data_IF_326040847046
#
_entry.id   IF_326040847046
#
_cell.length_a   1.000
_cell.length_b   1.000
_cell.length_c   1.000
_cell.angle_alpha   90.00
_cell.angle_beta   90.00
_cell.angle_gamma   90.00
#
_symmetry.space_group_name_H-M   'P 1'
#
loop_
_entity.id
_entity.type
_entity.pdbx_description
1 polymer ?
#
# COMPACT_ATOMS: atom_id res chain seq x y z
N UNK A 1 17.08 9.07 8.59
CA UNK A 1 16.23 9.74 7.85
C UNK A 1 14.69 9.52 8.44
N UNK A 2 14.15 10.85 9.06
CA UNK A 2 12.90 10.34 9.16
C UNK A 2 11.76 10.33 8.39
N UNK A 3 10.71 9.63 8.13
CA UNK A 3 9.83 9.51 7.11
C UNK A 3 8.32 9.91 7.14
N UNK A 4 7.56 10.32 6.38
CA UNK A 4 5.74 10.46 6.30
C UNK A 4 5.12 9.87 5.49
N UNK A 5 4.70 8.69 5.90
CA UNK A 5 3.96 8.16 5.48
C UNK A 5 2.51 8.32 5.06
N UNK A 6 1.78 7.87 4.19
CA UNK A 6 0.38 7.81 4.23
C UNK A 6 -0.41 6.23 4.16
N UNK A 7 -1.39 6.25 5.12
CA UNK A 7 -2.15 4.89 4.63
C UNK A 7 -3.31 5.04 4.11
N UNK A 8 -3.74 4.44 3.45
CA UNK A 8 -5.22 4.78 2.56
C UNK A 8 -5.75 3.73 3.01
N UNK A 9 -7.06 3.65 3.88
CA UNK A 9 -7.79 2.81 4.61
C UNK A 9 -7.63 2.90 6.36
N UNK A 10 -8.65 3.35 7.08
CA UNK A 10 -8.72 3.12 8.49
C UNK A 10 -8.90 1.57 8.81
N UNK A 11 -9.28 0.57 8.19
CA UNK A 11 -9.53 -0.66 8.52
C UNK A 11 -8.62 -1.39 8.96
N UNK A 12 -8.36 -2.81 9.21
CA UNK A 12 -7.83 -3.72 9.99
C UNK A 12 -6.22 -3.57 9.40
N UNK A 13 -6.58 -3.71 8.21
CA UNK A 13 -5.15 -4.05 7.12
C UNK A 13 -4.22 -2.28 7.36
N UNK A 14 -5.08 -1.48 6.55
CA UNK A 14 -4.20 -0.27 7.50
C UNK A 14 -4.04 0.00 8.76
N UNK A 15 -4.84 -0.09 9.52
CA UNK A 15 -4.27 -0.13 10.81
C UNK A 15 -3.13 -1.17 11.15
N UNK A 16 -2.96 -1.81 10.73
CA UNK A 16 -1.76 -2.65 11.33
C UNK A 16 -0.32 -2.59 10.12
N UNK A 17 -0.76 -1.97 8.50
CA UNK A 17 0.45 -1.18 7.58
C UNK A 17 0.82 0.37 8.33
N UNK A 18 -0.17 0.83 9.58
CA UNK A 18 0.37 1.92 10.23
C UNK A 18 1.31 1.63 11.23
N UNK A 19 0.96 1.10 11.86
CA UNK A 19 1.23 0.12 13.20
C UNK A 19 3.00 -0.07 12.83
N UNK A 20 2.97 -0.91 11.84
CA UNK A 20 4.56 -1.52 11.56
C UNK A 20 5.00 0.07 10.62
N UNK A 21 4.72 1.31 10.03
CA UNK A 21 5.51 2.08 9.57
C UNK A 21 5.65 2.96 10.89
N UNK A 22 4.82 2.99 11.70
CA UNK A 22 5.36 4.08 13.09
C UNK A 22 6.00 3.14 14.00
N UNK A 23 6.29 1.95 13.92
CA UNK A 23 7.29 1.00 14.71
C UNK A 23 8.78 0.84 14.27
N UNK A 24 8.73 0.39 12.94
CA UNK A 24 9.68 -0.15 11.96
C UNK A 24 9.94 0.95 11.19
N UNK A 25 9.43 2.02 10.32
CA UNK A 25 9.61 2.28 9.67
C UNK A 25 10.49 3.70 9.72
N UNK A 26 10.93 3.83 10.81
CA UNK A 26 11.43 5.29 11.32
C UNK A 26 10.92 6.60 11.39
N UNK A 27 9.36 6.37 11.34
CA UNK A 27 8.51 7.11 10.61
C UNK A 27 8.56 8.57 11.75
N UNK A 28 8.71 9.90 11.92
CA UNK A 28 8.77 11.21 12.20
C UNK A 28 6.51 11.36 12.38
N UNK A 29 5.99 10.89 11.33
CA UNK A 29 4.23 10.86 11.11
C UNK A 29 4.11 9.52 9.97
N UNK A 30 2.86 9.36 10.82
CA UNK A 30 1.68 8.27 10.15
C UNK A 30 0.43 8.73 9.79
N UNK A 31 -0.29 9.16 8.28
CA UNK A 31 -1.24 9.62 7.96
C UNK A 31 -2.70 8.26 7.54
N UNK A 32 -3.28 8.54 8.77
CA UNK A 32 -4.17 7.17 7.70
C UNK A 32 -5.24 7.90 7.40
N UNK A 33 -5.84 7.75 6.36
CA UNK A 33 -6.66 8.15 5.26
C UNK A 33 -8.13 7.28 4.57
N UNK A 34 -9.07 7.65 5.57
CA UNK A 34 -10.68 7.19 4.82
C UNK A 34 -11.49 8.03 4.64
N UNK A 35 -12.28 7.39 3.79
CA UNK A 35 -13.52 7.88 3.73
C UNK A 35 -14.60 8.45 4.81
N UNK A 36 -14.42 7.37 5.97
CA UNK A 36 -14.80 7.33 6.97
C UNK A 36 -13.57 8.01 8.25
N UNK A 37 -14.21 9.64 8.17
CA UNK A 37 -13.75 10.10 9.40
C UNK A 37 -12.90 9.37 10.82
N UNK A 38 -14.33 9.01 11.38
CA UNK A 38 -14.26 7.97 12.82
C UNK A 38 -13.39 7.03 12.36
N UNK A 39 -14.01 6.07 11.32
CA UNK A 39 -12.93 5.24 11.24
C UNK A 39 -11.09 5.46 10.96
N UNK A 40 -10.72 6.50 10.37
CA UNK A 40 -9.35 6.84 10.13
C UNK A 40 -9.09 7.54 11.59
N UNK A 41 -9.85 8.44 12.57
CA UNK A 41 -9.59 8.39 13.69
C UNK A 41 -9.03 7.22 14.77
N UNK A 42 -10.30 6.10 14.98
CA UNK A 42 -9.99 4.94 15.54
C UNK A 42 -8.69 4.46 15.31
N UNK A 43 -8.77 4.29 14.16
CA UNK A 43 -6.89 3.35 13.60
C UNK A 43 -6.12 4.72 14.32
N UNK A 44 -5.67 5.81 14.08
CA UNK A 44 -4.66 6.38 14.61
C UNK A 44 -4.43 6.35 15.90
N UNK A 45 -5.94 6.52 16.75
CA UNK A 45 -5.80 6.78 18.36
C UNK A 45 -5.23 5.21 18.69
N UNK A 46 -5.29 4.18 17.81
CA UNK A 46 -5.24 2.69 18.06
C UNK A 46 -3.54 2.70 17.94
N UNK A 47 -3.53 2.96 16.68
CA UNK A 47 -1.55 2.98 16.08
C UNK A 47 -1.06 3.64 17.25
N UNK A 48 -1.39 4.92 17.77
CA UNK A 48 -0.67 5.63 18.74
C UNK A 48 -0.89 5.03 20.23
N UNK A 49 -1.55 4.41 20.43
CA UNK A 49 -2.12 3.38 22.26
C UNK A 49 -0.74 2.45 22.00
N UNK A 50 -0.82 1.41 21.04
CA UNK A 50 0.09 0.54 20.45
C UNK A 50 1.54 0.65 20.36
N UNK A 51 1.84 2.41 19.91
CA UNK A 51 3.35 2.38 19.77
C UNK A 51 4.02 3.19 21.06
N UNK A 52 2.98 3.71 21.74
CA UNK A 52 3.20 4.55 22.94
C UNK A 52 4.19 6.32 22.64
N UNK A 53 3.12 6.58 21.24
CA UNK A 53 3.48 7.79 20.58
C UNK A 53 2.50 8.47 20.03
N UNK A 54 2.61 9.80 19.58
CA UNK A 54 1.63 10.65 19.25
C UNK A 54 1.92 10.89 17.36
N UNK A 55 2.13 9.83 16.77
CA UNK A 55 2.90 10.26 15.29
C UNK A 55 1.82 10.31 14.17
N UNK A 56 0.69 9.24 14.93
CA UNK A 56 -0.53 8.71 13.40
C UNK A 56 -1.74 9.69 13.79
N UNK A 57 -1.82 10.13 12.52
CA UNK A 57 -2.69 11.13 12.69
C UNK A 57 -3.96 10.34 11.48
N UNK A 58 -5.72 10.64 11.98
CA UNK A 58 -6.75 10.29 11.01
C UNK A 58 -6.81 11.47 10.60
N UNK A 59 -6.85 10.99 8.85
CA UNK A 59 -7.98 12.39 7.82
C UNK A 59 -9.04 11.61 6.92
N UNK A 60 -9.87 12.43 6.72
CA UNK A 60 -11.00 12.38 6.49
C UNK A 60 -10.32 12.38 4.62
N UNK A 61 -10.56 11.51 4.10
CA UNK A 61 -10.22 11.32 2.47
C UNK A 61 -10.81 10.78 1.43
N UNK A 62 -11.56 11.20 0.38
CA UNK A 62 -11.89 10.57 -0.40
C UNK A 62 -10.89 10.20 -1.35
N UNK A 63 -10.37 8.49 -1.60
CA UNK A 63 -9.60 8.80 -2.55
C UNK A 63 -9.66 8.57 -3.95
N UNK A 64 -10.88 8.46 -4.23
CA UNK A 64 -11.53 9.15 -5.75
C UNK A 64 -11.38 10.84 -6.11
N UNK A 65 -11.25 11.43 -5.03
CA UNK A 65 -10.60 12.88 -5.63
C UNK A 65 -9.51 12.95 -6.04
N UNK A 66 -9.33 13.44 -7.37
CA UNK A 66 -7.45 12.87 -8.36
C UNK A 66 -6.77 13.71 -8.22
N UNK A 67 -6.31 14.44 -7.27
CA UNK A 67 -5.29 15.17 -7.51
C UNK A 67 -3.57 14.60 -7.38
N UNK A 68 -3.40 13.11 -6.47
CA UNK A 68 -2.20 13.25 -7.10
C UNK A 68 -2.27 11.31 -6.74
N UNK A 69 -3.24 10.45 -7.63
CA UNK A 69 -3.53 8.99 -7.26
C UNK A 69 -3.15 8.14 -8.57
N UNK A 70 -2.63 6.98 -7.97
CA UNK A 70 -2.62 6.20 -9.16
C UNK A 70 -3.78 4.91 -8.33
N UNK A 71 -4.46 5.02 -9.28
CA UNK A 71 -5.94 4.43 -9.42
C UNK A 71 -5.65 2.72 -9.71
N UNK A 72 -5.47 1.70 -8.76
CA UNK A 72 -5.88 0.15 -8.50
C UNK A 72 -6.90 -0.10 -8.55
N UNK A 73 -8.10 -0.53 -9.21
CA UNK A 73 -9.35 -1.05 -8.40
C UNK A 73 -9.45 -2.13 -9.48
N UNK A 74 -9.65 -3.69 -8.49
CA UNK A 74 -9.63 -5.01 -8.87
C UNK A 74 -10.94 -5.33 -8.25
N UNK A 75 -11.55 -6.16 -9.02
CA UNK A 75 -12.73 -6.88 -8.95
C UNK A 75 -12.76 -8.46 -8.62
N UNK A 76 -13.76 -9.51 -8.30
CA UNK A 76 -13.71 -10.72 -8.94
C UNK A 76 -13.58 -10.78 -10.13
N UNK A 77 -12.22 -11.64 -10.34
CA UNK A 77 -12.20 -12.11 -11.94
C UNK A 77 -12.54 -13.84 -11.81
N UNK A 78 -14.12 -13.55 -12.92
CA UNK A 78 -14.75 -14.91 -13.38
C UNK A 78 -13.75 -15.48 -14.43
N UNK A 79 -12.80 -15.26 -14.98
CA UNK A 79 -11.89 -15.91 -15.98
C UNK A 79 -10.82 -16.98 -15.37
N UNK A 80 -10.39 -16.35 -14.28
CA UNK A 80 -9.73 -16.99 -13.18
C UNK A 80 -10.15 -17.15 -12.43
N UNK A 81 -11.43 -17.30 -11.45
CA UNK A 81 -12.25 -17.59 -10.48
C UNK A 81 -11.61 -17.33 -9.41
N UNK A 82 -10.78 -16.15 -9.62
CA UNK A 82 -9.74 -15.43 -8.14
C UNK A 82 -10.69 -14.10 -7.84
N UNK A 83 -10.60 -14.01 -6.46
CA UNK A 83 -11.02 -12.51 -6.00
C UNK A 83 -9.73 -11.72 -6.20
N UNK A 84 -10.35 -10.62 -5.74
CA UNK A 84 -9.34 -9.41 -6.03
C UNK A 84 -8.72 -9.36 -5.30
N UNK A 85 -8.91 -9.65 -3.73
CA UNK A 85 -7.66 -9.98 -2.98
C UNK A 85 -6.47 -11.42 -3.46
N UNK A 86 -7.16 -12.20 -3.26
CA UNK A 86 -6.15 -13.31 -4.31
C UNK A 86 -4.93 -13.06 -5.29
N UNK A 87 -5.88 -12.23 -6.44
CA UNK A 87 -5.25 -11.41 -7.29
C UNK A 87 -4.11 -10.31 -7.24
N UNK A 88 -4.05 -9.33 -6.34
CA UNK A 88 -4.03 -8.64 -5.87
C UNK A 88 -2.56 -9.32 -4.99
N UNK A 89 -2.59 -10.02 -4.32
CA UNK A 89 -1.48 -10.67 -3.07
C UNK A 89 -0.58 -11.93 -4.08
N UNK A 90 -1.61 -12.82 -4.91
CA UNK A 90 -0.71 -13.76 -5.52
C UNK A 90 0.38 -13.45 -6.52
N UNK A 91 -0.33 -12.68 -7.12
CA UNK A 91 0.25 -11.95 -8.82
C UNK A 91 1.26 -11.27 -8.39
N UNK A 92 1.31 -10.30 -7.23
CA UNK A 92 2.62 -9.66 -6.69
C UNK A 92 3.42 -10.66 -6.18
N UNK A 93 3.42 -11.72 -5.25
CA UNK A 93 4.50 -12.68 -4.61
C UNK A 93 5.08 -13.09 -6.02
N UNK A 94 4.09 -14.23 -7.10
CA UNK A 94 4.70 -14.91 -8.43
C UNK A 94 5.56 -13.66 -8.69
N UNK A 95 5.21 -12.34 -9.28
CA UNK A 95 6.29 -11.55 -10.38
C UNK A 95 7.02 -10.90 -9.41
N UNK A 96 7.09 -10.77 -7.89
CA UNK A 96 8.76 -10.86 -7.24
C UNK A 96 9.29 -11.79 -7.29
N UNK A 97 9.03 -13.27 -6.96
CA UNK A 97 9.56 -14.46 -7.05
C UNK A 97 10.06 -14.47 -8.65
N UNK A 98 9.59 -14.03 -9.46
CA UNK A 98 10.38 -14.33 -10.84
C UNK A 98 11.33 -13.31 -11.59
N UNK A 99 11.35 -11.78 -10.47
CA UNK A 99 12.23 -10.98 -10.51
C UNK A 99 13.06 -11.49 -9.73
N UNK A 100 13.62 -12.29 -8.32
CA UNK A 100 14.19 -12.63 -8.03
C UNK A 100 15.20 -13.47 -8.43
N UNK A 101 14.28 -14.96 -9.10
CA UNK A 101 14.99 -15.57 -9.67
C UNK A 101 15.46 -15.35 -11.19
N UNK A 102 15.38 -14.11 -12.05
CA UNK A 102 16.10 -13.23 -12.85
C UNK A 102 16.89 -12.76 -12.35
N UNK A 103 17.12 -12.09 -11.29
CA UNK A 103 18.30 -11.45 -10.56
C UNK A 103 17.76 -10.22 -11.25
N UNK A 104 16.64 -9.33 -11.29
CA UNK A 104 16.37 -7.98 -11.32
C UNK A 104 16.18 -7.37 -9.49
N UNK A 105 16.14 -7.82 -8.69
CA UNK A 105 16.48 -7.45 -7.38
C UNK A 105 17.54 -7.85 -6.81
N UNK A 106 18.06 -7.20 -5.87
CA UNK A 106 19.30 -7.08 -5.04
C UNK A 106 18.93 -8.18 -3.91
N UNK A 107 20.00 -9.44 -3.87
CA UNK A 107 20.44 -9.95 -3.16
C UNK A 107 19.88 -9.66 -1.28
N UNK A 108 19.59 -9.99 -0.62
CA UNK A 108 19.46 -9.85 1.26
C UNK A 108 18.10 -9.72 1.43
N UNK A 109 17.71 -9.47 2.48
CA UNK A 109 16.63 -9.05 2.90
C UNK A 109 16.24 -7.17 2.61
N UNK A 110 15.50 -7.01 2.05
CA UNK A 110 15.13 -5.42 1.54
C UNK A 110 13.58 -5.57 1.09
N UNK A 111 13.24 -4.27 1.78
CA UNK A 111 11.73 -3.78 0.99
C UNK A 111 11.76 -3.93 -0.14
N UNK A 112 10.40 -3.97 -0.60
CA UNK A 112 10.63 -4.13 -1.73
C UNK A 112 10.29 -3.00 -2.69
N UNK A 113 10.01 -1.82 -2.11
CA UNK A 113 9.71 -0.69 -2.15
C UNK A 113 10.99 -0.10 -2.92
N UNK A 114 12.21 -0.73 -2.02
CA UNK A 114 13.43 -0.19 -2.52
C UNK A 114 13.96 -1.45 -3.36
N UNK A 115 13.39 -2.57 -2.90
CA UNK A 115 14.43 -3.86 -3.98
C UNK A 115 13.77 -4.28 -5.41
N UNK A 116 12.49 -3.85 -5.84
CA UNK A 116 11.44 -3.91 -7.39
C UNK A 116 11.60 -3.25 -7.82
N UNK A 117 12.61 -2.80 -8.96
CA UNK A 117 12.18 -2.11 -10.40
C UNK A 117 11.12 -1.59 -10.49
N UNK A 118 10.69 -0.15 -10.58
CA UNK A 118 9.09 -0.20 -10.48
C UNK A 118 8.29 0.01 -11.98
N UNK A 119 8.86 0.00 -12.63
CA UNK A 119 8.23 -0.21 -13.99
C UNK A 119 8.29 -1.16 -14.52
N UNK A 120 9.52 -2.44 -13.96
CA UNK A 120 8.81 -3.91 -14.25
C UNK A 120 8.12 -4.36 -13.79
N UNK A 121 8.11 -3.97 -12.45
CA UNK A 121 6.81 -4.57 -11.43
C UNK A 121 5.55 -4.26 -12.10
N UNK A 122 5.21 -2.69 -12.67
CA UNK A 122 4.33 -2.39 -12.97
C UNK A 122 3.77 -2.83 -14.53
N UNK A 123 4.82 -3.47 -15.82
CA UNK A 123 4.40 -3.75 -17.04
C UNK A 123 4.44 -5.34 -16.68
N UNK A 124 4.89 -5.97 -15.60
CA UNK A 124 4.09 -7.37 -15.69
C UNK A 124 2.90 -7.53 -14.86
N UNK A 125 2.20 -6.59 -13.87
CA UNK A 125 1.07 -6.49 -13.44
C UNK A 125 -0.31 -6.32 -14.47
N UNK A 126 0.15 -5.46 -15.52
CA UNK A 126 -0.09 -5.17 -17.06
C UNK A 126 -0.10 -6.08 -17.85
N UNK A 127 0.65 -6.96 -17.73
CA UNK A 127 -0.05 -9.01 -18.54
C UNK A 127 -0.67 -9.74 -17.67
N UNK A 128 -1.04 -9.40 -16.40
CA UNK A 128 -1.98 -9.90 -15.61
C UNK A 128 -3.57 -9.85 -15.67
N UNK A 129 -3.81 -8.41 -16.90
CA UNK A 129 -4.86 -8.04 -16.29
C UNK A 129 -5.03 -6.99 -15.50
N UNK A 130 -4.34 -6.48 -14.76
CA UNK A 130 -4.41 -5.31 -13.75
C UNK A 130 -4.46 -3.94 -14.81
N UNK A 131 -5.40 -3.33 -14.52
CA UNK A 131 -5.56 -2.00 -15.02
C UNK A 131 -5.33 -0.78 -13.95
N UNK A 132 -3.92 -0.45 -14.39
CA UNK A 132 -3.01 0.67 -13.69
C UNK A 132 -3.77 1.96 -14.72
N UNK A 133 -4.50 3.22 -13.77
CA UNK A 133 -4.45 4.18 -14.16
C UNK A 133 -3.85 5.51 -13.25
N UNK A 134 -2.67 6.05 -14.05
CA UNK A 134 -1.94 7.27 -13.13
C UNK A 134 -2.57 8.80 -13.82
N UNK A 135 -3.34 9.56 -12.65
CA UNK A 135 -3.53 10.95 -12.86
C UNK A 135 -2.55 11.22 -12.18
N UNK A 136 -2.23 12.90 -12.71
CA UNK A 136 -0.96 13.83 -11.91
C UNK A 136 -2.28 15.02 -12.75
N UNK A 137 -2.48 15.67 -11.26
CA UNK A 137 -3.31 16.69 -11.33
C UNK A 137 -2.43 18.04 -10.41
N UNK A 138 -1.52 18.77 -11.76
CA UNK A 138 -0.97 20.28 -10.80
C UNK A 138 -2.18 21.18 -10.42
#
# INVERSE_FOLDING_TARGET
>A
MSFTYGVLGGGRQGTAAAYDMAKFGEAKKVVIADIDKDAALASADRVNTLTHSEIAEGVALDVTDRSALVELIDFYDEKTGFTAMQRTTGWDGAIVAIMNAKGHTPRGAKPVEIAVPTQLFVDELKKRGFSLTEKVSF
#
